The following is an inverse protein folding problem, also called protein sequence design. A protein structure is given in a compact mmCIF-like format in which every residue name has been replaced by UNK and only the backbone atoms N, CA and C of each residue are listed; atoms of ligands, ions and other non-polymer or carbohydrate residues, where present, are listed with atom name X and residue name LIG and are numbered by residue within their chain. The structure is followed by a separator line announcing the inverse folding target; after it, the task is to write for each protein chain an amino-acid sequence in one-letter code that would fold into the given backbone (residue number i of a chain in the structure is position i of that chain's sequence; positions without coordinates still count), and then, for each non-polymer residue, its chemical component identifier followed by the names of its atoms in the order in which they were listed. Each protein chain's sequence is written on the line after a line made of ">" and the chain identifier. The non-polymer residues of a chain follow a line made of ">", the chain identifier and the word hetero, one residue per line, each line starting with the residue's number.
data_IF_807000182296
#
_entry.id   IF_807000182296
#
_cell.length_a   1.000
_cell.length_b   1.000
_cell.length_c   1.000
_cell.angle_alpha   90.00
_cell.angle_beta   90.00
_cell.angle_gamma   90.00
#
_symmetry.space_group_name_H-M   'P 1'
#
loop_
_entity.id
_entity.type
_entity.pdbx_description
1 polymer ?
#
# COMPACT_ATOMS: atom_id res chain seq x y z
N UNK A 1 -20.72 16.85 -3.26
CA UNK A 1 -19.24 17.12 -2.42
C UNK A 1 -18.96 15.38 -2.07
N UNK A 2 -18.41 14.67 -3.44
CA UNK A 2 -17.43 12.81 -2.49
C UNK A 2 -16.11 13.05 -2.82
N UNK A 3 -16.10 13.46 -1.01
CA UNK A 3 -14.32 13.29 -0.75
C UNK A 3 -14.10 12.07 -1.16
N UNK A 4 -12.87 11.78 -1.87
CA UNK A 4 -12.01 10.81 -2.54
C UNK A 4 -10.64 10.61 -1.80
N UNK A 5 -11.11 10.57 -0.52
CA UNK A 5 -9.69 10.00 0.53
C UNK A 5 -10.35 8.92 1.11
N UNK A 6 -9.99 7.88 1.25
CA UNK A 6 -10.00 6.66 2.02
C UNK A 6 -9.87 6.93 3.42
N UNK A 7 -8.92 8.12 3.66
CA UNK A 7 -8.94 8.65 5.26
C UNK A 7 -9.29 10.10 5.00
N UNK A 8 -10.64 10.36 5.96
CA UNK A 8 -10.82 11.76 6.07
C UNK A 8 -10.14 12.71 6.47
N UNK A 9 -10.16 14.16 6.22
CA UNK A 9 -9.35 15.03 7.15
C UNK A 9 -8.83 14.82 8.30
N UNK A 10 -7.99 14.54 9.27
CA UNK A 10 -7.49 14.65 10.54
C UNK A 10 -8.69 15.14 11.51
N UNK A 11 -9.38 14.63 12.16
CA UNK A 11 -10.46 15.18 13.24
C UNK A 11 -11.58 15.11 12.71
N UNK A 12 -11.71 14.46 11.31
CA UNK A 12 -12.87 14.49 10.87
C UNK A 12 -13.95 13.25 11.62
N UNK A 13 -14.95 14.08 12.50
CA UNK A 13 -16.51 12.49 12.86
C UNK A 13 -17.17 12.92 11.73
N UNK A 14 -16.95 11.52 11.21
CA UNK A 14 -17.63 10.56 9.70
C UNK A 14 -19.33 10.84 10.90
N UNK A 15 -19.74 11.04 12.11
CA UNK A 15 -20.83 11.23 12.30
C UNK A 15 -21.48 9.92 13.04
N UNK A 16 -22.83 10.23 12.87
CA UNK A 16 -23.63 8.35 13.48
C UNK A 16 -23.79 7.66 12.06
N UNK A 17 -24.21 6.35 12.07
CA UNK A 17 -24.91 6.08 11.10
C UNK A 17 -25.91 6.43 10.30
N UNK A 18 -25.96 6.41 9.06
CA UNK A 18 -27.01 6.72 8.67
C UNK A 18 -28.52 6.35 8.71
N UNK A 19 -29.74 6.92 8.55
CA UNK A 19 -30.83 6.05 9.42
C UNK A 19 -31.22 4.70 8.01
N UNK A 20 -31.13 3.70 9.03
CA UNK A 20 -31.42 2.42 7.84
C UNK A 20 -30.80 1.96 8.03
N UNK A 21 -29.23 2.27 7.87
CA UNK A 21 -27.90 1.65 7.79
C UNK A 21 -27.75 0.38 9.20
N UNK A 22 -27.83 -0.90 8.35
CA UNK A 22 -27.36 -2.12 9.06
C UNK A 22 -26.27 -2.73 9.49
N UNK A 23 -25.41 -2.43 10.47
CA UNK A 23 -24.10 -3.12 11.00
C UNK A 23 -24.12 -4.17 10.87
N UNK A 24 -23.01 -5.03 10.08
CA UNK A 24 -23.00 -6.72 9.29
C UNK A 24 -22.07 -7.13 10.25
N UNK A 25 -20.70 -6.31 10.83
CA UNK A 25 -19.58 -6.80 11.52
C UNK A 25 -18.74 -5.27 12.18
N UNK A 26 -18.15 -5.90 13.08
CA UNK A 26 -17.52 -4.69 13.92
C UNK A 26 -16.14 -5.29 14.67
N UNK A 27 -15.32 -4.86 14.37
CA UNK A 27 -13.66 -5.41 15.20
C UNK A 27 -12.35 -4.41 14.28
N UNK A 28 -11.32 -4.40 15.60
CA UNK A 28 -10.43 -4.30 15.23
C UNK A 28 -9.21 -4.42 14.73
N UNK A 29 -8.74 -3.52 13.68
CA UNK A 29 -8.02 -4.18 12.71
C UNK A 29 -7.14 -3.03 11.93
N UNK A 30 -5.99 -3.98 11.59
CA UNK A 30 -4.84 -2.18 10.91
C UNK A 30 -5.57 -2.24 9.70
N UNK A 31 -5.24 -1.00 9.14
CA UNK A 31 -5.83 -0.46 7.89
C UNK A 31 -5.06 0.51 7.29
N UNK A 32 -4.91 -0.20 5.64
CA UNK A 32 -3.81 0.52 5.14
C UNK A 32 -4.69 0.88 3.54
N UNK A 33 -4.12 1.99 2.97
CA UNK A 33 -3.82 2.01 1.76
C UNK A 33 -2.91 1.45 0.31
N UNK A 34 -3.27 1.20 -0.38
CA UNK A 34 -1.85 0.54 -1.19
C UNK A 34 -2.28 1.42 -2.33
N UNK A 35 -1.62 1.25 -3.23
CA UNK A 35 -1.36 1.84 -4.79
C UNK A 35 -0.80 0.95 -5.70
N UNK A 36 -1.66 0.22 -6.42
CA UNK A 36 -0.71 -0.72 -7.03
C UNK A 36 -0.17 -0.49 -8.41
N UNK A 37 -0.20 1.07 -8.67
CA UNK A 37 0.80 1.76 -9.95
C UNK A 37 2.21 1.62 -10.16
N UNK A 38 2.22 1.38 -8.77
CA UNK A 38 4.28 1.09 -8.98
C UNK A 38 4.38 -0.18 -8.68
N UNK A 39 6.07 -0.42 -8.94
CA UNK A 39 6.33 -1.86 -9.01
C UNK A 39 7.32 -2.32 -7.61
N UNK A 40 6.67 -1.51 -6.83
CA UNK A 40 6.76 -1.59 -5.60
C UNK A 40 5.31 -1.18 -4.33
N UNK A 41 4.93 -2.41 -3.89
CA UNK A 41 3.11 -1.96 -3.46
C UNK A 41 3.36 -1.55 -1.96
N UNK A 42 4.28 -0.90 -1.80
CA UNK A 42 4.07 -0.29 0.03
C UNK A 42 3.06 0.82 0.02
N UNK A 43 1.99 0.24 1.75
CA UNK A 43 1.32 1.15 1.77
C UNK A 43 1.36 2.70 1.75
N UNK A 44 0.47 3.27 1.24
CA UNK A 44 0.75 5.00 0.84
C UNK A 44 0.60 5.18 2.43
N UNK A 45 -0.29 5.08 3.38
CA UNK A 45 -1.01 4.90 4.69
C UNK A 45 -0.93 3.53 5.42
N UNK A 46 -0.57 3.44 6.62
CA UNK A 46 -1.22 2.72 7.83
C UNK A 46 -1.53 2.78 8.99
N UNK A 47 -2.84 2.87 9.25
CA UNK A 47 -3.59 2.45 10.74
C UNK A 47 -3.20 1.12 11.63
N UNK A 48 -2.72 1.15 12.80
CA UNK A 48 -2.35 0.21 13.58
C UNK A 48 -3.74 -0.68 13.78
N UNK A 49 -3.71 -1.69 14.87
CA UNK A 49 -4.38 -2.85 15.13
C UNK A 49 -5.55 -2.99 15.58
N UNK A 50 -5.49 -1.47 16.19
CA UNK A 50 -6.60 -1.17 17.64
C UNK A 50 -7.53 -0.17 16.72
N UNK A 51 -7.32 -0.07 15.25
CA UNK A 51 -8.27 0.64 14.73
C UNK A 51 -9.55 0.09 14.27
N UNK A 52 -10.17 0.68 14.82
CA UNK A 52 -12.12 0.10 15.11
C UNK A 52 -12.71 -0.06 13.34
N UNK A 53 -13.14 -0.77 13.77
CA UNK A 53 -13.75 -0.99 11.64
C UNK A 53 -14.94 -1.27 11.94
N UNK A 54 -16.16 -0.69 11.11
CA UNK A 54 -17.30 -1.33 10.97
C UNK A 54 -18.05 -1.38 9.75
N UNK A 55 -18.72 -2.60 9.33
CA UNK A 55 -18.99 -3.08 8.00
C UNK A 55 -20.55 -3.03 7.87
N UNK A 56 -20.91 -2.19 7.19
CA UNK A 56 -22.15 -2.11 7.20
C UNK A 56 -23.24 -2.77 5.78
N UNK A 57 -24.33 -2.47 5.54
CA UNK A 57 -25.05 -2.80 4.58
C UNK A 57 -24.94 -2.05 3.59
N UNK A 58 -24.28 -0.59 3.53
CA UNK A 58 -23.93 0.51 2.51
C UNK A 58 -22.35 0.51 2.33
N UNK A 59 -21.31 0.93 3.26
CA UNK A 59 -19.87 0.84 3.50
C UNK A 59 -19.45 0.14 4.59
N UNK A 60 -17.83 0.07 4.62
CA UNK A 60 -17.15 -0.09 5.64
C UNK A 60 -16.64 1.46 6.28
N UNK A 61 -16.67 1.68 7.17
CA UNK A 61 -16.20 3.06 8.17
C UNK A 61 -14.68 2.15 8.94
N UNK A 62 -13.95 3.28 8.91
CA UNK A 62 -12.91 3.15 10.10
C UNK A 62 -12.72 4.22 10.82
N UNK A 63 -11.89 3.84 11.94
CA UNK A 63 -11.76 5.12 12.87
C UNK A 63 -10.65 4.78 14.10
N UNK A 64 -9.77 5.64 13.67
CA UNK A 64 -8.49 5.13 14.53
C UNK A 64 -8.19 6.58 15.61
N UNK A 65 -8.20 6.35 17.13
CA UNK A 65 -8.21 8.07 17.95
C UNK A 65 -7.04 7.59 18.61
N UNK A 66 -6.11 8.62 18.46
CA UNK A 66 -5.09 9.06 19.25
C UNK A 66 -5.45 10.08 20.71
N UNK A 67 -4.58 10.40 21.16
CA UNK A 67 -4.93 11.34 22.33
C UNK A 67 -4.82 13.01 21.41
N UNK A 68 -4.02 12.85 20.39
CA UNK A 68 -3.50 14.07 19.71
C UNK A 68 -4.36 13.83 18.34
N UNK A 69 -4.73 12.67 17.68
CA UNK A 69 -5.17 12.99 16.55
C UNK A 69 -6.73 11.54 16.16
N UNK A 70 -7.75 12.46 15.38
CA UNK A 70 -8.78 11.66 14.86
C UNK A 70 -8.42 10.70 13.33
N UNK A 71 -8.11 9.63 13.11
CA UNK A 71 -7.83 9.49 11.65
C UNK A 71 -8.95 8.44 11.36
N UNK A 72 -9.92 9.22 10.52
CA UNK A 72 -11.28 8.47 9.95
C UNK A 72 -11.18 8.35 8.45
N UNK A 73 -12.34 7.04 8.34
CA UNK A 73 -12.42 7.35 6.50
C UNK A 73 -13.55 6.01 6.67
N UNK A 74 -13.85 5.74 4.84
CA UNK A 74 -14.92 5.17 4.84
C UNK A 74 -14.75 4.86 2.79
N UNK A 75 -15.57 3.94 3.01
CA UNK A 75 -15.46 3.11 1.53
C UNK A 75 -16.59 2.88 1.50
N UNK A 76 -17.15 2.97 0.51
CA UNK A 76 -18.95 2.74 0.25
C UNK A 76 -18.90 1.40 -1.30
N UNK A 77 -20.01 0.64 -0.93
CA UNK A 77 -19.83 -0.58 -1.84
C UNK A 77 -20.04 -0.45 -3.31
N UNK A 78 -20.15 1.20 -3.59
CA UNK A 78 -20.67 1.10 -5.34
C UNK A 78 -19.09 1.36 -5.76
N UNK A 79 -17.89 1.07 -4.96
CA UNK A 79 -16.29 1.51 -5.75
C UNK A 79 -15.85 -0.10 -5.65
N UNK A 80 -15.63 -0.70 -4.77
CA UNK A 80 -15.21 -1.97 -4.56
C UNK A 80 -14.86 -3.12 -6.25
N UNK A 81 -13.77 -3.43 -6.99
CA UNK A 81 -13.77 -4.14 -7.90
C UNK A 81 -13.36 -5.51 -7.51
N UNK A 82 -12.72 -5.22 -7.25
CA UNK A 82 -12.44 -7.13 -6.05
C UNK A 82 -12.14 -7.05 -4.66
N UNK A 83 -12.74 -8.31 -4.10
CA UNK A 83 -11.96 -8.74 -2.81
C UNK A 83 -11.15 -9.83 -3.11
N UNK A 84 -9.97 -9.38 -2.63
CA UNK A 84 -9.15 -10.29 -2.19
C UNK A 84 -8.73 -11.10 -0.64
N UNK A 85 -8.66 -12.06 -0.61
CA UNK A 85 -7.82 -12.79 0.71
C UNK A 85 -6.47 -13.02 0.35
N UNK A 86 -5.39 -12.32 0.97
CA UNK A 86 -3.88 -13.22 0.79
C UNK A 86 -3.27 -13.66 2.43
N UNK A 87 -3.75 -15.28 2.73
CA UNK A 87 -3.40 -15.75 3.79
C UNK A 87 -1.66 -15.43 3.46
N UNK A 88 -1.36 -14.94 5.24
CA UNK A 88 -0.49 -14.93 5.63
C UNK A 88 0.62 -16.33 5.81
N UNK A 89 1.77 -16.19 5.09
CA UNK A 89 2.93 -17.39 4.81
C UNK A 89 3.54 -17.20 6.69
N UNK A 90 3.52 -18.97 7.25
CA UNK A 90 4.71 -18.57 8.23
C UNK A 90 6.17 -19.20 8.09
N UNK A 91 6.38 -19.40 6.86
CA UNK A 91 7.73 -20.18 6.34
C UNK A 91 8.99 -19.46 6.55
N UNK A 92 9.52 -20.11 7.76
CA UNK A 92 11.06 -20.04 8.24
C UNK A 92 11.23 -18.06 8.45
N UNK A 93 11.53 -18.23 9.91
CA UNK A 93 12.54 -17.42 10.68
C UNK A 93 12.15 -15.94 10.65
N UNK A 94 10.99 -15.54 9.84
CA UNK A 94 10.57 -14.30 10.24
C UNK A 94 9.57 -14.00 10.36
N UNK A 95 8.55 -13.30 11.45
CA UNK A 95 7.80 -12.99 11.66
C UNK A 95 6.81 -13.31 10.50
N UNK A 96 5.30 -14.27 11.03
CA UNK A 96 4.67 -14.54 10.44
C UNK A 96 4.09 -13.61 9.48
N UNK A 97 3.67 -13.66 8.60
CA UNK A 97 2.80 -12.74 7.26
C UNK A 97 1.64 -12.76 7.53
N UNK A 98 1.06 -11.70 7.98
CA UNK A 98 -0.62 -11.61 8.57
C UNK A 98 -1.69 -11.89 7.94
N UNK A 99 -3.20 -12.16 7.63
CA UNK A 99 -3.95 -12.37 6.77
C UNK A 99 -4.13 -10.98 6.49
N UNK A 100 -4.08 -10.85 5.04
CA UNK A 100 -4.57 -9.81 4.48
C UNK A 100 -6.32 -9.28 3.88
N UNK A 101 -6.81 -8.66 3.53
CA UNK A 101 -7.95 -8.27 3.21
C UNK A 101 -8.07 -7.30 2.01
N UNK A 102 -8.29 -7.56 0.90
CA UNK A 102 -7.58 -6.19 -0.07
C UNK A 102 -9.18 -5.74 -0.41
N UNK A 103 -9.68 -4.80 -0.76
CA UNK A 103 -10.77 -4.35 -1.15
C UNK A 103 -10.48 -2.96 -2.78
N UNK A 104 -9.95 -3.79 -3.84
CA UNK A 104 -9.24 -2.72 -4.55
C UNK A 104 -10.70 -2.13 -5.54
N UNK A 105 -10.04 -1.03 -5.39
CA UNK A 105 -11.16 -0.34 -6.50
C UNK A 105 -10.50 -0.03 -8.18
N UNK A 106 -11.40 0.79 -8.40
CA UNK A 106 -10.76 1.33 -10.01
C UNK A 106 -10.49 2.81 -10.04
N UNK A 107 -9.23 3.43 -9.68
CA UNK A 107 -8.65 4.56 -9.83
C UNK A 107 -9.02 5.33 -11.23
N UNK A 108 -8.22 7.16 -10.60
CA UNK A 108 -8.24 7.75 -11.66
C UNK A 108 -6.99 6.84 -12.95
N UNK A 109 -6.87 7.61 -14.15
CA UNK A 109 -5.75 7.23 -14.54
C UNK A 109 -5.19 5.70 -14.48
N UNK A 110 -6.14 5.02 -14.64
CA UNK A 110 -5.89 3.81 -14.71
C UNK A 110 -5.11 3.12 -13.07
N UNK A 111 -5.07 3.78 -12.57
CA UNK A 111 -4.77 3.27 -10.49
C UNK A 111 -5.54 2.59 -10.11
N UNK A 112 -4.69 1.27 -9.76
CA UNK A 112 -5.58 0.38 -8.48
C UNK A 112 -5.62 1.08 -6.92
N UNK A 113 -6.23 1.67 -6.57
CA UNK A 113 -5.95 1.76 -4.94
C UNK A 113 -6.92 0.64 -4.33
N UNK A 114 -6.31 0.03 -3.02
CA UNK A 114 -6.83 -0.45 -2.34
C UNK A 114 -7.00 -0.29 -0.95
N UNK A 115 -7.98 -0.58 -0.44
CA UNK A 115 -8.35 -0.82 1.33
C UNK A 115 -7.82 -2.05 1.75
N UNK A 116 -6.89 -2.13 2.49
CA UNK A 116 -6.45 -3.29 3.10
C UNK A 116 -6.35 -3.57 4.49
N UNK A 117 -6.76 -4.62 5.27
CA UNK A 117 -7.02 -4.86 6.42
C UNK A 117 -6.53 -6.43 6.54
N UNK A 118 -5.75 -6.10 7.82
CA UNK A 118 -4.91 -7.40 8.36
C UNK A 118 -4.80 -6.84 10.13
N UNK A 119 -4.16 -8.63 11.03
CA UNK A 119 -4.16 -7.99 11.80
C UNK A 119 -5.23 -8.06 12.68
N UNK A 120 -5.21 -7.45 14.08
CA UNK A 120 -6.03 -7.71 15.31
C UNK A 120 -7.18 -8.82 15.54
N UNK A 121 -8.18 -8.61 14.62
CA UNK A 121 -9.54 -9.14 14.77
C UNK A 121 -9.43 -10.37 13.67
N UNK A 122 -8.50 -9.93 12.64
CA UNK A 122 -7.94 -10.85 11.83
C UNK A 122 -6.91 -11.61 11.96
N UNK A 123 -6.21 -11.78 12.85
CA UNK A 123 -5.11 -12.79 13.20
C UNK A 123 -5.43 -14.43 12.61
N UNK A 124 -6.36 -14.67 12.75
CA UNK A 124 -6.65 -16.09 12.42
C UNK A 124 -7.08 -16.08 10.99
N UNK A 125 -7.07 -16.78 10.85
CA UNK A 125 -7.32 -17.09 8.62
C UNK A 125 -8.64 -17.25 8.63
N UNK A 126 -9.29 -18.21 9.79
CA UNK A 126 -10.86 -18.32 9.64
C UNK A 126 -11.82 -16.96 9.93
N UNK A 127 -11.50 -15.92 10.30
CA UNK A 127 -11.89 -14.73 11.10
C UNK A 127 -11.40 -13.45 10.13
N UNK A 128 -10.30 -13.59 9.30
CA UNK A 128 -10.81 -13.00 7.93
C UNK A 128 -11.30 -13.60 6.91
N UNK A 129 -11.67 -14.72 6.83
CA UNK A 129 -12.67 -15.18 6.13
C UNK A 129 -13.69 -14.89 5.89
N UNK A 130 -14.25 -15.22 7.48
CA UNK A 130 -15.79 -14.59 7.95
C UNK A 130 -15.93 -13.35 7.55
N UNK A 131 -15.04 -11.99 7.73
CA UNK A 131 -14.99 -10.64 7.16
C UNK A 131 -15.00 -10.44 5.43
N UNK A 132 -14.38 -11.35 4.80
CA UNK A 132 -14.46 -11.34 3.79
C UNK A 132 -15.37 -11.53 3.10
N UNK A 133 -16.36 -12.55 3.47
CA UNK A 133 -17.19 -13.03 2.97
C UNK A 133 -18.61 -12.22 3.62
N UNK A 134 -18.50 -11.65 4.62
CA UNK A 134 -19.03 -10.74 5.38
C UNK A 134 -19.20 -8.99 4.20
N UNK A 135 -18.14 -9.03 3.76
CA UNK A 135 -17.78 -7.85 3.01
C UNK A 135 -18.41 -8.09 1.42
N UNK A 136 -18.03 -9.49 1.07
CA UNK A 136 -18.99 -10.39 -0.34
C UNK A 136 -20.20 -9.85 -0.26
N UNK A 137 -21.01 -10.62 0.55
CA UNK A 137 -22.37 -10.55 0.70
C UNK A 137 -23.29 -8.89 0.56
N UNK A 138 -22.48 -8.18 1.58
CA UNK A 138 -22.53 -6.93 1.82
C UNK A 138 -22.19 -6.14 0.44
N UNK A 139 -21.20 -6.52 -0.58
CA UNK A 139 -21.63 -5.77 -1.56
C UNK A 139 -21.84 -5.90 -2.88
N UNK A 140 -22.42 -7.06 -3.08
CA UNK A 140 -23.13 -7.81 -3.66
C UNK A 140 -24.64 -7.77 -3.49
N UNK A 141 -24.97 -7.83 -2.29
CA UNK A 141 -26.29 -7.44 -1.84
C UNK A 141 -26.56 -6.27 -2.04
N UNK A 142 -26.03 -4.99 -1.81
CA UNK A 142 -25.87 -3.19 -2.09
C UNK A 142 -26.24 -3.52 -3.80
N UNK A 143 -25.56 -4.14 -4.48
CA UNK A 143 -25.24 -3.69 -6.07
C UNK A 143 -26.56 -4.38 -6.78
N UNK A 144 -27.14 -5.46 -6.09
CA UNK A 144 -28.34 -5.87 -6.78
C UNK A 144 -29.46 -5.36 -6.13
N UNK A 145 -29.61 -4.82 -4.79
CA UNK A 145 -30.69 -3.87 -4.65
C UNK A 145 -30.92 -2.91 -5.28
N UNK A 146 -29.44 -2.01 -5.67
CA UNK A 146 -29.43 -0.54 -6.19
C UNK A 146 -29.31 -0.92 -7.79
N UNK A 147 -29.10 -1.90 -8.47
CA UNK A 147 -29.03 -2.62 -9.77
C UNK A 147 -29.48 -1.25 -10.47
N UNK A 148 -30.26 -0.84 -10.93
CA UNK A 148 -31.02 0.11 -11.65
C UNK A 148 -30.49 1.48 -11.54
N UNK A 149 -30.15 2.13 -10.41
CA UNK A 149 -29.42 2.96 -10.06
C UNK A 149 -28.47 3.18 -10.83
N UNK A 150 -27.44 2.27 -10.29
CA UNK A 150 -25.72 1.91 -10.68
C UNK A 150 -25.66 1.32 -12.24
N UNK A 151 -26.37 1.19 -12.91
CA UNK A 151 -26.48 0.95 -14.31
C UNK A 151 -26.26 -0.15 -15.19
N UNK A 152 -25.97 -1.48 -13.77
CA UNK A 152 -26.29 -2.72 -13.91
C UNK A 152 -26.90 -3.41 -14.73
N UNK A 153 -26.48 -4.40 -16.30
CA UNK A 153 -27.45 -4.84 -16.72
C UNK A 153 -27.91 -6.30 -16.17
N UNK A 154 -29.37 -6.49 -16.10
CA UNK A 154 -29.65 -7.33 -15.60
C UNK A 154 -29.20 -9.03 -15.61
N UNK A 155 -28.10 -9.47 -16.64
CA UNK A 155 -27.54 -10.21 -16.96
C UNK A 155 -25.99 -10.83 -15.91
N UNK A 156 -25.81 -9.29 -15.31
CA UNK A 156 -24.65 -9.23 -14.54
C UNK A 156 -25.49 -8.91 -13.26
N UNK A 157 -26.67 -8.48 -12.90
CA UNK A 157 -27.47 -8.53 -11.58
C UNK A 157 -27.60 -9.96 -11.04
N UNK A 158 -28.22 -10.94 -11.83
CA UNK A 158 -28.12 -11.85 -11.84
C UNK A 158 -26.98 -12.76 -11.71
N UNK A 159 -25.77 -12.65 -11.69
CA UNK A 159 -24.28 -13.23 -11.45
C UNK A 159 -24.09 -12.51 -10.47
N UNK A 160 -24.24 -11.14 -9.69
CA UNK A 160 -24.22 -10.79 -8.50
C UNK A 160 -25.10 -11.07 -7.48
N UNK A 161 -26.48 -11.56 -7.75
CA UNK A 161 -27.29 -12.38 -7.13
C UNK A 161 -26.59 -13.97 -6.53
N UNK A 162 -25.77 -14.62 -7.64
CA UNK A 162 -24.88 -15.97 -6.88
C UNK A 162 -23.72 -15.55 -6.31
N UNK A 163 -23.30 -13.94 -5.96
CA UNK A 163 -22.21 -13.68 -5.26
C UNK A 163 -22.73 -13.66 -3.88
N UNK A 164 -24.12 -13.54 -3.35
CA UNK A 164 -25.22 -13.46 -2.22
C UNK A 164 -24.91 -14.50 -1.93
N UNK A 165 -24.97 -15.84 -2.59
CA UNK A 165 -25.26 -17.20 -2.26
C UNK A 165 -24.04 -18.52 -2.18
N UNK A 166 -23.37 -17.58 -2.90
CA UNK A 166 -21.98 -18.33 -3.64
C UNK A 166 -20.77 -18.90 -2.90
N UNK A 167 -20.38 -19.72 -3.34
CA UNK A 167 -18.75 -19.87 -2.56
C UNK A 167 -18.37 -19.25 -1.86
N UNK A 168 -18.14 -19.92 -0.37
CA UNK A 168 -17.31 -19.07 0.06
C UNK A 168 -16.32 -18.76 0.43
N UNK A 169 -14.76 -17.51 1.05
CA UNK A 169 -14.15 -17.91 1.26
C UNK A 169 -13.43 -18.55 2.05
N UNK A 170 -12.35 -19.50 1.82
CA UNK A 170 -11.88 -20.64 2.53
C UNK A 170 -10.39 -20.92 2.35
N UNK A 171 -9.85 -20.45 3.31
CA UNK A 171 -8.48 -20.37 3.05
C UNK A 171 -7.78 -20.75 4.00
N UNK A 172 -6.43 -21.31 3.92
CA UNK A 172 -5.42 -21.80 4.66
C UNK A 172 -3.83 -21.45 4.99
N UNK A 173 -3.01 -21.57 5.94
CA UNK A 173 -2.09 -20.61 6.22
C UNK A 173 -1.32 -20.56 5.24
N UNK A 174 -0.64 -20.44 4.70
CA UNK A 174 0.41 -20.10 3.06
C UNK A 174 -0.44 -20.61 1.93
N UNK A 175 -1.35 -20.69 1.83
CA UNK A 175 -2.00 -20.84 0.32
C UNK A 175 -1.95 -19.86 -0.46
N UNK A 176 -2.38 -19.97 -1.75
CA UNK A 176 -2.07 -18.82 -2.76
C UNK A 176 -3.10 -17.79 -2.63
N UNK A 177 -3.80 -17.94 -1.42
CA UNK A 177 -5.12 -16.90 -1.52
C UNK A 177 -6.04 -16.71 -2.39
N UNK A 178 -7.77 -15.70 -2.33
CA UNK A 178 -8.49 -16.48 -3.05
C UNK A 178 -8.89 -15.00 -3.51
N UNK A 179 -9.44 -14.82 -4.93
CA UNK A 179 -9.88 -13.59 -5.29
C UNK A 179 -10.79 -13.31 -6.05
N UNK A 180 -12.32 -12.19 -5.80
CA UNK A 180 -13.30 -12.42 -6.20
C UNK A 180 -13.38 -11.19 -7.00
N UNK A 181 -14.11 -11.01 -8.67
CA UNK A 181 -14.59 -9.92 -8.76
C UNK A 181 -16.21 -9.15 -8.77
N UNK A 182 -16.26 -8.04 -8.68
CA UNK A 182 -17.22 -7.50 -8.13
C UNK A 182 -17.83 -6.94 -9.18
N UNK A 183 -19.04 -7.75 -9.66
CA UNK A 183 -19.43 -6.63 -10.74
C UNK A 183 -20.49 -5.43 -10.76
N UNK A 184 -20.07 -4.56 -11.52
CA UNK A 184 -20.70 -2.96 -11.10
C UNK A 184 -20.70 -1.98 -10.28
N UNK A 185 -18.49 -2.51 -10.20
CA UNK A 185 -17.86 -1.40 -9.47
C UNK A 185 -18.38 0.03 -10.70
N UNK A 186 -18.25 0.95 -10.03
CA UNK A 186 -17.97 2.25 -10.19
C UNK A 186 -16.75 2.98 -10.31
N UNK A 187 -16.15 3.25 -11.18
CA UNK A 187 -15.11 4.07 -10.99
C UNK A 187 -14.92 5.32 -9.75
N UNK A 188 -13.58 5.23 -9.31
CA UNK A 188 -13.64 6.09 -7.90
C UNK A 188 -13.27 7.39 -9.03
N UNK A 189 -14.22 8.21 -9.10
CA UNK A 189 -13.75 9.79 -9.71
C UNK A 189 -11.83 9.88 -9.93
N UNK A 190 -11.98 10.97 -10.59
CA UNK A 190 -10.34 11.82 -9.81
C UNK A 190 -11.13 12.91 -9.09
N UNK A 191 -10.39 13.60 -7.72
CA UNK A 191 -10.27 14.65 -7.35
C UNK A 191 -9.95 15.60 -7.81
N UNK A 192 -11.37 16.43 -8.16
CA UNK A 192 -11.48 17.48 -8.29
C UNK A 192 -10.30 18.77 -8.52
N UNK A 193 -9.08 18.92 -9.38
CA UNK A 193 -8.10 20.03 -9.29
C UNK A 193 -9.03 21.13 -8.46
N UNK A 194 -8.92 21.56 -7.05
CA UNK A 194 -9.64 22.90 -6.92
C UNK A 194 -8.56 24.03 -8.24
N UNK A 195 -8.92 24.71 -9.00
CA UNK A 195 -8.82 25.74 -10.06
C UNK A 195 -8.08 25.88 -8.65
N UNK A 196 -6.35 26.73 -9.12
CA UNK A 196 -5.70 27.12 -8.51
C UNK A 196 -6.57 28.51 -7.96
N UNK A 197 -6.62 28.76 -6.86
CA UNK A 197 -7.56 30.22 -6.09
C UNK A 197 -7.11 31.31 -7.06
N UNK A 198 -7.93 32.19 -7.30
CA UNK A 198 -7.32 32.67 -8.28
C UNK A 198 -6.30 34.17 -7.79
N UNK A 199 -5.21 33.91 -8.49
CA UNK A 199 -3.60 34.48 -7.75
C UNK A 199 -4.61 35.53 -7.11
N UNK A 200 -4.02 35.56 -5.67
CA UNK A 200 -4.59 36.91 -4.99
C UNK A 200 -3.85 38.24 -5.58
N UNK A 201 -4.50 39.46 -5.78
CA UNK A 201 -4.51 40.53 -6.64
C UNK A 201 -3.62 41.19 -6.26
N UNK A 202 -2.54 41.41 -6.59
CA UNK A 202 -1.69 42.16 -5.60
C UNK A 202 -2.40 43.54 -5.51
N UNK A 203 -2.96 43.40 -4.19
CA UNK A 203 -3.30 45.00 -3.36
C UNK A 203 -1.36 45.83 -3.94
N UNK A 204 -1.53 46.36 -4.99
CA UNK A 204 -0.12 47.23 -4.64
C UNK A 204 0.19 48.07 -3.65
N UNK A 205 1.49 48.11 -2.80
CA UNK A 205 1.63 48.02 -1.43
C UNK A 205 1.10 49.66 -1.48
N UNK A 206 0.57 49.62 -0.22
CA UNK A 206 0.51 51.46 0.09
C UNK A 206 1.89 52.24 0.33
N UNK A 207 1.48 54.07 0.01
CA UNK A 207 3.21 54.37 -0.25
C UNK A 207 3.44 54.15 1.09
N UNK A 208 4.92 54.20 0.82
CA UNK A 208 5.66 53.85 1.97
C UNK A 208 5.73 55.45 2.70
N UNK A 209 5.55 55.70 4.27
CA UNK A 209 5.85 56.41 5.20
C UNK A 209 7.24 56.89 4.83
N UNK A 210 6.82 58.72 4.77
CA UNK A 210 8.14 60.08 4.32
C UNK A 210 8.84 59.65 5.48
N UNK A 211 10.44 59.15 5.30
CA UNK A 211 11.67 59.33 5.78
C UNK A 211 11.47 60.54 6.39
N UNK A 212 11.44 61.19 7.42
CA UNK A 212 12.44 62.26 8.35
C UNK A 212 13.61 62.21 8.57
N UNK A 213 14.40 63.19 8.15
CA UNK A 213 15.59 63.37 8.25
C UNK A 213 16.03 63.16 9.90
N UNK A 214 17.41 62.13 9.96
CA UNK A 214 17.70 62.12 11.24
C UNK A 214 18.96 63.14 11.39
N UNK A 215 19.05 63.96 12.84
CA UNK A 215 19.69 65.20 13.27
C UNK A 215 21.22 64.44 12.93
N UNK A 216 22.16 65.49 12.83
CA UNK A 216 23.64 65.09 12.26
C UNK A 216 24.40 64.62 13.69
N UNK A 217 24.78 63.24 13.67
CA UNK A 217 26.33 63.02 14.70
C UNK A 217 27.45 63.48 14.89
N UNK A 218 28.01 63.84 16.18
CA UNK A 218 29.51 64.20 16.64
C UNK A 218 30.48 63.50 15.54
N UNK A 219 31.86 64.50 15.31
CA UNK A 219 32.48 64.07 14.14
C UNK A 219 33.71 63.38 15.57
N UNK A 220 34.13 62.42 14.29
CA UNK A 220 35.25 61.59 15.08
C UNK A 220 36.48 62.05 14.82
N UNK A 221 37.48 62.14 15.80
CA UNK A 221 38.73 62.08 15.58
C UNK A 221 40.09 60.88 15.67
N UNK A 222 40.86 60.65 15.03
CA UNK A 222 41.20 59.27 14.47
C UNK A 222 42.46 59.51 14.99
N UNK A 223 43.11 58.25 15.27
CA UNK A 223 44.00 58.06 15.82
C UNK A 223 44.96 56.92 15.48
N UNK A 224 46.16 56.85 15.01
CA UNK A 224 47.16 56.69 14.35
C UNK A 224 47.87 54.75 14.35
N UNK A 225 48.40 54.41 13.26
CA UNK A 225 48.89 52.77 13.01
C UNK A 225 49.76 52.45 13.89
N UNK A 226 50.19 51.26 13.61
CA UNK A 226 50.94 50.08 14.49
C UNK A 226 51.12 49.09 14.11
N UNK A 227 52.75 48.63 14.32
CA UNK A 227 53.33 47.96 13.06
C UNK A 227 53.45 46.18 13.22
N UNK A 228 54.60 45.92 12.50
CA UNK A 228 54.62 44.27 11.95
C UNK A 228 55.59 43.87 12.88
N UNK A 229 55.39 42.07 12.85
CA UNK A 229 55.98 40.95 13.51
C UNK A 229 57.70 41.23 14.22
N UNK A 230 57.86 40.32 14.95
CA UNK A 230 58.86 39.43 15.22
C UNK A 230 59.63 38.20 16.17
N UNK A 231 60.12 36.97 15.46
CA UNK A 231 60.45 35.87 16.33
C UNK A 231 60.79 36.01 17.72
N UNK A 232 60.59 34.86 18.45
CA UNK A 232 61.80 34.43 19.19
C UNK A 232 61.89 32.92 19.48
N UNK A 233 62.39 32.01 19.81
CA UNK A 233 62.37 30.29 19.88
C UNK A 233 62.81 29.98 21.06
N UNK A 234 62.67 28.84 21.50
CA UNK A 234 62.87 28.17 22.98
C UNK A 234 63.98 27.48 23.06
N UNK A 235 64.91 27.82 23.83
CA UNK A 235 66.18 26.67 24.21
C UNK A 235 65.95 26.19 25.80
N UNK A 236 66.54 24.93 25.97
CA UNK A 236 66.72 24.17 26.82
C UNK A 236 65.96 24.52 28.92
N UNK A 237 66.33 23.49 29.49
CA UNK A 237 66.45 22.24 30.18
C UNK A 237 65.46 21.56 30.90
N UNK A 238 65.50 20.46 31.50
CA UNK A 238 65.26 19.70 32.44
C UNK A 238 64.98 20.21 33.96
N UNK A 239 64.47 19.75 34.85
CA UNK A 239 63.92 18.13 35.35
C UNK A 239 62.69 17.74 35.85
N UNK A 240 62.58 16.51 35.86
CA UNK A 240 61.96 15.89 36.37
C UNK A 240 61.31 15.54 37.89
N UNK A 241 60.42 15.73 38.56
CA UNK A 241 59.98 14.47 38.96
C UNK A 241 58.66 13.82 39.54
N UNK A 242 58.42 12.34 39.17
CA UNK A 242 57.25 11.67 40.07
C UNK A 242 55.76 11.56 39.39
N UNK A 243 55.58 10.60 39.12
CA UNK A 243 54.45 9.77 39.47
C UNK A 243 53.16 9.82 39.95
N UNK A 244 52.18 9.83 39.02
CA UNK A 244 50.82 8.93 39.75
C UNK A 244 49.96 9.00 38.14
N UNK A 245 48.61 8.09 37.90
CA UNK A 245 47.63 7.63 37.55
C UNK A 245 46.92 8.34 36.26
N UNK A 246 46.31 7.50 35.69
CA UNK A 246 45.29 7.25 34.67
C UNK A 246 45.49 7.23 33.11
N UNK A 247 44.94 5.97 32.45
CA UNK A 247 44.73 5.66 31.34
C UNK A 247 43.77 6.57 30.50
N UNK A 248 44.34 6.57 29.18
CA UNK A 248 43.34 6.95 28.28
C UNK A 248 43.15 5.68 27.13
N UNK A 249 42.25 5.82 26.35
CA UNK A 249 42.62 4.91 25.16
C UNK A 249 43.34 4.63 24.10
N UNK A 250 43.77 4.00 23.79
CA UNK A 250 44.75 4.04 22.72
C UNK A 250 43.57 3.49 21.35
N UNK A 251 43.17 4.01 20.22
CA UNK A 251 42.83 3.59 19.28
C UNK A 251 43.21 2.52 18.18
N UNK A 252 42.15 1.81 18.56
CA UNK A 252 42.74 0.41 17.29
C UNK A 252 42.97 0.73 16.44
N UNK A 253 44.53 1.09 15.45
CA UNK A 253 45.22 0.73 14.44
C UNK A 253 44.83 -0.25 13.96
N UNK A 254 44.24 -0.62 12.64
CA UNK A 254 43.66 -1.80 11.38
C UNK A 254 45.00 -2.62 11.51
N UNK A 255 45.18 -3.59 12.10
CA UNK A 255 46.01 -4.99 12.51
C UNK A 255 45.60 -6.17 11.18
N UNK A 256 46.46 -6.05 10.24
CA UNK A 256 46.42 -7.35 8.97
C UNK A 256 46.20 -8.52 10.15
N UNK A 257 45.37 -9.30 10.45
CA UNK A 257 45.23 -10.61 10.88
C UNK A 257 45.34 -11.65 9.85
N UNK A 258 45.92 -12.63 9.54
CA UNK A 258 46.17 -13.65 9.39
C UNK A 258 45.08 -14.06 9.32
N UNK A 259 44.96 -15.41 7.71
CA UNK A 259 43.95 -16.36 7.73
C UNK A 259 43.69 -17.56 8.82
N UNK A 260 43.66 -17.68 9.65
CA UNK A 260 43.50 -18.70 10.78
C UNK A 260 41.82 -18.83 10.90
N UNK A 261 41.32 -20.27 10.28
CA UNK A 261 40.05 -20.82 10.44
C UNK A 261 39.26 -19.68 11.67
N UNK A 262 38.23 -19.17 10.60
CA UNK A 262 36.79 -18.51 11.06
C UNK A 262 35.77 -20.47 10.95
N UNK A 263 35.50 -20.56 12.10
CA UNK A 263 34.49 -21.03 12.22
C UNK A 263 33.23 -21.17 11.07
N UNK A 264 33.08 -22.33 10.38
CA UNK A 264 32.04 -22.23 9.51
C UNK A 264 32.33 -21.79 8.12
N UNK A 265 33.26 -21.76 7.23
CA UNK A 265 33.49 -21.72 6.07
C UNK A 265 33.00 -22.51 5.04
N UNK A 266 33.14 -23.81 5.96
CA UNK A 266 32.64 -25.36 5.24
C UNK A 266 31.57 -25.36 4.88
N UNK A 267 30.42 -24.70 6.06
CA UNK A 267 29.38 -24.40 6.11
C UNK A 267 28.87 -23.57 5.15
N UNK A 268 29.30 -22.47 5.32
CA UNK A 268 29.11 -21.60 4.01
C UNK A 268 29.28 -21.83 2.41
N UNK A 269 30.37 -22.97 2.23
CA UNK A 269 30.41 -23.66 1.00
C UNK A 269 29.77 -24.17 0.43
N UNK A 270 29.10 -25.10 1.71
CA UNK A 270 28.06 -25.94 1.34
C UNK A 270 26.27 -25.38 1.42
N UNK A 271 26.74 -24.41 1.68
CA UNK A 271 25.35 -23.26 1.47
C UNK A 271 25.59 -22.97 0.07
N UNK A 272 26.26 -22.87 -0.51
CA UNK A 272 26.46 -22.09 -1.88
C UNK A 272 26.71 -22.85 -3.00
N UNK A 273 27.42 -24.31 -2.62
CA UNK A 273 27.10 -25.30 -3.66
C UNK A 273 25.41 -25.65 -3.90
N UNK A 274 25.15 -26.12 -2.71
CA UNK A 274 23.63 -26.21 -2.75
C UNK A 274 22.49 -24.81 -3.30
N UNK A 275 22.78 -23.79 -3.36
CA UNK A 275 22.42 -22.37 -4.19
C UNK A 275 21.95 -22.67 -5.76
N UNK A 276 23.49 -23.24 -6.01
CA UNK A 276 24.29 -23.39 -7.15
C UNK A 276 23.42 -24.10 -7.79
N UNK A 277 23.45 -25.31 -7.06
CA UNK A 277 22.58 -26.94 -7.50
C UNK A 277 21.03 -26.46 -8.00
N UNK A 278 20.58 -25.25 -6.52
CA UNK A 278 18.84 -24.94 -6.97
C UNK A 278 18.76 -23.86 -8.46
N UNK A 279 19.63 -23.01 -8.75
CA UNK A 279 19.66 -22.29 -9.74
C UNK A 279 19.66 -23.25 -11.32
N UNK A 280 20.57 -24.38 -11.38
CA UNK A 280 20.55 -24.82 -12.26
C UNK A 280 19.62 -25.77 -12.57
N UNK A 281 18.61 -26.31 -11.46
CA UNK A 281 17.56 -27.08 -11.63
C UNK A 281 16.30 -26.06 -11.81
N UNK A 282 16.64 -24.95 -11.26
CA UNK A 282 15.31 -23.77 -12.03
C UNK A 282 15.28 -23.45 -13.14
N UNK A 283 16.38 -23.79 -13.60
CA UNK A 283 16.93 -23.29 -15.64
C UNK A 283 16.55 -24.52 -15.94
N UNK A 284 16.70 -25.66 -15.42
CA UNK A 284 16.01 -27.34 -16.47
C UNK A 284 14.65 -27.43 -16.16
N UNK A 285 14.12 -26.68 -15.20
CA UNK A 285 12.43 -27.24 -14.82
C UNK A 285 11.82 -25.91 -15.66
N UNK A 286 12.27 -24.66 -16.22
CA UNK A 286 11.38 -24.10 -17.02
C UNK A 286 11.14 -25.15 -18.38
N UNK A 287 9.84 -25.66 -18.56
CA UNK A 287 9.54 -26.29 -20.09
C UNK A 287 9.46 -25.14 -20.94
N UNK A 288 10.48 -25.52 -22.02
CA UNK A 288 10.74 -24.78 -23.63
C UNK A 288 9.21 -23.63 -23.81
N UNK A 289 9.56 -22.54 -24.42
CA UNK A 289 8.54 -21.98 -25.37
C UNK A 289 7.48 -23.11 -26.17
N UNK A 290 8.21 -23.77 -26.64
CA UNK A 290 7.66 -24.83 -27.99
C UNK A 290 6.92 -25.81 -27.00
N UNK A 291 7.44 -26.58 -25.69
CA UNK A 291 6.56 -27.51 -25.21
C UNK A 291 4.91 -26.99 -24.14
N UNK A 292 5.02 -25.63 -24.31
CA UNK A 292 3.84 -24.52 -24.07
C UNK A 292 2.88 -24.67 -24.98
N UNK A 293 3.67 -24.33 -25.73
CA UNK A 293 2.97 -24.27 -27.41
C UNK A 293 2.03 -25.23 -27.63
N UNK A 294 3.08 -26.66 -27.65
CA UNK A 294 2.05 -27.76 -27.86
C UNK A 294 1.18 -28.50 -26.85
N UNK A 295 1.29 -28.20 -25.85
CA UNK A 295 0.22 -28.02 -24.54
C UNK A 295 -0.65 -27.62 -24.85
N UNK A 296 -0.84 -26.30 -25.17
CA UNK A 296 -2.30 -25.26 -25.83
C UNK A 296 -2.46 -25.84 -26.71
N UNK A 297 -1.64 -26.02 -27.92
CA UNK A 297 -2.61 -26.59 -29.20
C UNK A 297 -3.31 -27.99 -29.19
N UNK A 298 -2.89 -29.06 -28.05
CA UNK A 298 -3.56 -30.47 -27.71
C UNK A 298 -4.93 -30.00 -27.16
N UNK A 299 -5.15 -28.53 -26.12
CA UNK A 299 -6.32 -28.44 -25.31
C UNK A 299 -6.72 -27.90 -26.34
N UNK A 300 -6.63 -27.22 -27.16
CA UNK A 300 -7.51 -26.57 -28.43
C UNK A 300 -7.89 -27.59 -29.29
N UNK A 301 -7.23 -28.09 -29.75
CA UNK A 301 -7.49 -29.19 -30.90
C UNK A 301 -9.15 -30.25 -29.94
N UNK A 302 -8.66 -30.17 -28.36
CA UNK A 302 -9.52 -31.29 -28.11
C UNK A 302 -10.85 -30.63 -28.05
N UNK A 303 -10.90 -29.09 -27.31
CA UNK A 303 -11.82 -27.96 -27.57
C UNK A 303 -12.72 -27.70 -29.04
N UNK A 304 -12.54 -28.12 -29.74
CA UNK A 304 -12.65 -28.07 -30.84
C UNK A 304 -13.47 -29.58 -31.26
N UNK A 305 -12.91 -30.90 -30.90
CA UNK A 305 -13.07 -32.02 -31.33
C UNK A 305 -14.17 -32.48 -30.32
N UNK A 306 -14.46 -31.52 -29.27
CA UNK A 306 -15.62 -31.74 -28.30
C UNK A 306 -17.25 -31.56 -28.36
N UNK A 307 -16.90 -30.29 -29.76
CA UNK A 307 -18.55 -30.49 -29.78
C UNK A 307 -19.40 -31.42 -30.52
N UNK A 308 -20.30 -31.44 -29.74
CA UNK A 308 -21.42 -32.84 -29.87
C UNK A 308 -22.27 -31.96 -31.26
N UNK A 309 -22.01 -32.77 -32.35
CA UNK A 309 -23.19 -33.02 -33.58
C UNK A 309 -24.39 -32.24 -32.96
N UNK A 310 -24.94 -31.16 -33.79
CA UNK A 310 -26.07 -30.96 -34.33
C UNK A 310 -26.54 -29.41 -34.31
N UNK A 311 -25.99 -28.26 -33.92
CA UNK A 311 -26.43 -27.16 -33.74
C UNK A 311 -25.37 -25.93 -34.67
N UNK A 312 -25.30 -26.01 -35.82
CA UNK A 312 -24.81 -25.14 -36.73
C UNK A 312 -24.83 -23.83 -36.60
N UNK A 313 -24.95 -22.68 -35.77
CA UNK A 313 -26.10 -21.90 -35.92
C UNK A 313 -25.86 -20.86 -37.34
N UNK A 314 -27.08 -21.21 -38.04
CA UNK A 314 -27.04 -20.38 -39.22
C UNK A 314 -27.44 -19.25 -39.16
N UNK A 315 -26.33 -18.70 -39.21
CA UNK A 315 -25.96 -16.72 -38.87
C UNK A 315 -27.01 -16.64 -40.69
N UNK A 316 -27.01 -17.20 -41.12
CA UNK A 316 -27.86 -16.65 -42.74
C UNK A 316 -29.17 -16.40 -42.29
N UNK A 317 -29.76 -17.21 -41.13
CA UNK A 317 -31.32 -17.01 -40.50
C UNK A 317 -31.76 -15.24 -40.40
N UNK A 318 -30.59 -14.68 -39.75
CA UNK A 318 -30.67 -13.49 -39.36
C UNK A 318 -30.56 -12.15 -39.95
N UNK A 319 -30.02 -12.64 -41.57
CA UNK A 319 -29.15 -11.37 -42.41
C UNK A 319 -30.50 -11.05 -43.36
N UNK A 320 -31.62 -11.73 -43.39
CA UNK A 320 -32.36 -11.84 -44.83
C UNK A 320 -34.19 -11.29 -43.98
N UNK A 321 -34.08 -10.81 -42.62
CA UNK A 321 -35.49 -10.34 -41.95
C UNK A 321 -36.07 -8.68 -42.46
N UNK A 322 -35.12 -8.12 -43.37
CA UNK A 322 -36.01 -6.72 -43.84
C UNK A 322 -35.14 -6.76 -45.46
N UNK A 323 -35.99 -7.40 -46.61
CA UNK A 323 -36.84 -6.83 -47.21
C UNK A 323 -37.84 -7.33 -47.32
#
# INVERSE_FOLDING_TARGET
>A
MFHQHFLSPAGTDLGPLDSGERVLWRGRCAVAEYAFDEASSLPRWTLPEETDVLVTDRRVRYVHHTEETQSSGELFWLWPQHLRVQPGNRETGRNATVTQIQLVCTGPNGTFPALVFAGGALSRIGDADRLANTLRQAIARFRVENADLIGVPAPQARMLSRLVIGPEFSNYQGGEGQTVTLLGAVPVPAPFDEDPAPAAVYQDPAPAPVYQEPTPAPVHQQPAPAPVHQQSAPAYENPVPAHEGFAYAEVPVSGSRAYAERPGVEADAQRAEEALRAELDSRQAEPDLASRAASLAARVASLVSETPDGQGSNLSAYLNRDR
#
